data_IF_063378462035
#
_entry.id   IF_063378462035
#
_cell.length_a   1.000
_cell.length_b   1.000
_cell.length_c   1.000
_cell.angle_alpha   90.00
_cell.angle_beta   90.00
_cell.angle_gamma   90.00
#
_symmetry.space_group_name_H-M   'P 1'
#
loop_
_entity.id
_entity.type
_entity.pdbx_description
1 polymer ?
#
# COMPACT_ATOMS: atom_id res chain seq x y z
N UNK A 1 6.91 26.46 -14.97
CA UNK A 1 5.48 25.88 -14.14
C UNK A 1 5.52 24.78 -14.11
N UNK A 2 6.58 23.92 -13.67
CA UNK A 2 6.78 22.96 -13.60
C UNK A 2 7.18 22.56 -11.77
N UNK A 3 7.05 23.52 -10.74
CA UNK A 3 7.29 22.95 -9.09
C UNK A 3 5.39 22.34 -9.17
N UNK A 4 4.55 22.94 -9.64
CA UNK A 4 3.28 22.16 -9.32
C UNK A 4 3.31 21.14 -9.83
N UNK A 5 3.80 20.72 -10.87
CA UNK A 5 3.90 19.58 -11.75
C UNK A 5 4.34 18.73 -10.50
N UNK A 6 5.88 18.74 -10.19
CA UNK A 6 6.74 18.15 -9.26
C UNK A 6 5.50 17.83 -8.32
N UNK A 7 5.35 18.77 -7.14
CA UNK A 7 4.31 18.28 -6.24
C UNK A 7 2.94 17.53 -6.52
N UNK A 8 2.92 17.68 -7.60
CA UNK A 8 1.77 16.63 -7.75
C UNK A 8 1.92 15.05 -7.68
N UNK A 9 3.23 15.24 -8.81
CA UNK A 9 3.89 13.49 -9.10
C UNK A 9 4.39 13.41 -7.21
N UNK A 10 4.95 13.79 -7.00
CA UNK A 10 5.47 13.64 -5.28
C UNK A 10 4.41 13.10 -4.51
N UNK A 11 3.55 14.11 -4.55
CA UNK A 11 2.20 13.71 -3.46
C UNK A 11 1.74 12.53 -4.28
N UNK A 12 0.87 12.07 -5.10
CA UNK A 12 0.53 10.71 -5.83
C UNK A 12 1.25 9.87 -5.37
N UNK A 13 2.75 9.82 -6.03
CA UNK A 13 3.96 8.66 -5.52
C UNK A 13 4.02 8.60 -4.57
N UNK A 14 3.73 9.30 -3.54
CA UNK A 14 4.60 8.52 -1.52
C UNK A 14 2.94 8.22 -1.02
N UNK A 15 1.82 8.68 -1.38
CA UNK A 15 0.58 8.20 -1.32
C UNK A 15 0.60 6.63 -1.59
N UNK A 16 0.73 6.22 -2.88
CA UNK A 16 0.48 5.18 -3.58
C UNK A 16 2.24 4.27 -2.77
N UNK A 17 2.93 4.73 -2.66
CA UNK A 17 4.60 4.13 -1.59
C UNK A 17 4.07 3.78 -0.37
N UNK A 18 3.49 4.81 0.44
CA UNK A 18 2.22 5.02 2.06
C UNK A 18 2.04 3.81 1.64
N UNK A 19 0.72 3.56 0.69
CA UNK A 19 -0.48 2.58 0.86
C UNK A 19 0.30 0.73 0.62
N UNK A 20 1.22 0.37 -0.10
CA UNK A 20 1.72 -0.64 -0.45
C UNK A 20 2.74 -0.84 0.79
N UNK A 21 3.41 0.11 1.90
CA UNK A 21 4.40 -0.19 2.19
C UNK A 21 3.20 -0.40 3.72
N UNK A 22 1.64 -0.31 4.01
CA UNK A 22 0.95 -0.48 5.00
C UNK A 22 0.36 -2.05 4.50
N UNK A 23 0.69 -1.97 3.04
CA UNK A 23 -0.14 -3.52 2.64
C UNK A 23 1.50 -5.07 3.17
N UNK A 24 2.62 -4.51 2.78
CA UNK A 24 3.56 -4.90 2.94
C UNK A 24 4.34 -5.45 3.91
N UNK A 25 4.95 -4.22 4.45
CA UNK A 25 5.36 -4.05 5.77
C UNK A 25 4.54 -3.95 6.98
N UNK A 26 3.26 -3.80 6.86
CA UNK A 26 2.40 -2.81 8.07
C UNK A 26 2.89 -1.50 8.93
N UNK A 27 3.70 -1.15 7.80
CA UNK A 27 4.67 0.52 8.27
C UNK A 27 3.06 1.27 8.64
N UNK A 28 3.37 2.38 9.35
CA UNK A 28 2.28 3.37 9.35
C UNK A 28 0.95 2.88 10.46
N UNK A 29 0.81 1.60 11.18
CA UNK A 29 -0.10 0.88 11.81
C UNK A 29 -1.32 0.22 10.53
N UNK A 30 -0.34 -0.02 9.41
CA UNK A 30 -1.20 -1.44 8.24
C UNK A 30 -1.00 -2.42 8.48
N UNK A 31 -2.26 -3.27 7.46
CA UNK A 31 -2.41 -4.63 8.07
C UNK A 31 -1.22 -5.60 7.54
N UNK A 32 -0.96 -4.99 7.29
CA UNK A 32 0.58 -5.78 7.13
C UNK A 32 0.37 -7.29 6.10
N UNK A 33 1.20 -8.14 5.53
CA UNK A 33 0.92 -9.08 4.80
C UNK A 33 -0.03 -10.29 5.72
N UNK A 34 0.27 -10.09 6.69
CA UNK A 34 -0.50 -11.88 6.93
C UNK A 34 -1.98 -11.02 7.45
N UNK A 35 -2.68 -10.45 7.82
CA UNK A 35 -3.98 -9.57 7.39
C UNK A 35 -4.32 -9.65 6.17
N UNK A 36 -3.18 -9.33 5.40
CA UNK A 36 -3.62 -9.64 3.40
C UNK A 36 -3.78 -10.53 3.48
N UNK A 37 -3.06 -12.03 3.84
CA UNK A 37 -3.15 -13.71 3.53
C UNK A 37 -4.75 -13.72 4.46
N UNK A 38 -4.93 -13.65 5.24
CA UNK A 38 -6.18 -13.87 5.71
C UNK A 38 -7.35 -13.52 5.06
N UNK A 39 -7.18 -12.25 4.53
CA UNK A 39 -8.14 -11.91 3.39
C UNK A 39 -8.20 -12.49 2.15
N UNK A 40 -7.26 -12.59 1.65
CA UNK A 40 -7.73 -13.67 0.54
C UNK A 40 -7.89 -15.45 0.84
N UNK A 41 -7.68 -15.33 1.67
CA UNK A 41 -7.95 -16.77 1.85
C UNK A 41 -9.72 -16.96 2.52
N UNK A 42 -10.17 -15.84 3.14
CA UNK A 42 -11.60 -15.19 3.55
C UNK A 42 -12.51 -15.48 2.01
N UNK A 43 -11.91 -15.23 1.02
CA UNK A 43 -11.99 -14.73 -0.21
C UNK A 43 -12.00 -15.77 -0.98
N UNK A 44 -11.70 -17.18 -0.30
CA UNK A 44 -11.06 -18.30 -1.43
C UNK A 44 -9.85 -18.47 -2.24
N UNK A 45 -8.99 -17.83 -1.53
CA UNK A 45 -7.49 -17.75 -2.85
C UNK A 45 -6.66 -18.21 -1.39
N UNK A 46 -6.24 -19.66 -1.10
CA UNK A 46 -5.60 -20.08 0.04
C UNK A 46 -3.46 -19.27 -0.80
N UNK A 47 -2.78 -19.75 0.49
CA UNK A 47 -2.08 -19.16 0.20
C UNK A 47 -1.42 -20.28 -0.58
N UNK A 48 -0.21 -20.42 -1.24
CA UNK A 48 0.85 -21.05 -2.01
C UNK A 48 1.84 -21.77 -1.02
#
# INVERSE_FOLDING_TARGET
MDIGLLLLRLAVGLTIAAHGAQMLSGWFGGQGLAKTGQLFEALGFPPG
#
